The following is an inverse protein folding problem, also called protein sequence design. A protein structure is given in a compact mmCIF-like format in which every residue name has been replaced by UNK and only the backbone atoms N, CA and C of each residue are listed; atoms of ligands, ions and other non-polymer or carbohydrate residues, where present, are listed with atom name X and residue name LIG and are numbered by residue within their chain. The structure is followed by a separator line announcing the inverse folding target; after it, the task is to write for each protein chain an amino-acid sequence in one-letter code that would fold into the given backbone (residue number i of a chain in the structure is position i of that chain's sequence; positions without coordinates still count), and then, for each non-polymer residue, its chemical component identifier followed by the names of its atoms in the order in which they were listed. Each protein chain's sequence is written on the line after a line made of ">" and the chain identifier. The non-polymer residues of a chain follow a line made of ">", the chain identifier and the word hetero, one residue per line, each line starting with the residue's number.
data_IF_366419433439
#
_entry.id   IF_366419433439
#
_cell.length_a   1.000
_cell.length_b   1.000
_cell.length_c   1.000
_cell.angle_alpha   90.00
_cell.angle_beta   90.00
_cell.angle_gamma   90.00
#
_symmetry.space_group_name_H-M   'P 1'
#
loop_
_entity.id
_entity.type
_entity.pdbx_description
1 polymer ?
#
# COMPACT_ATOMS: atom_id res chain seq x y z
N UNK A 1 6.21 11.72 4.66
CA UNK A 1 5.69 12.83 4.55
C UNK A 1 6.17 13.18 2.87
N UNK A 2 5.31 14.36 1.95
CA UNK A 2 4.95 14.11 0.70
C UNK A 2 5.86 15.82 0.73
N UNK A 3 6.29 16.23 -0.79
CA UNK A 3 6.87 17.38 -0.96
C UNK A 3 5.85 18.52 -0.98
N UNK A 4 6.20 19.64 -1.15
CA UNK A 4 4.78 20.75 -1.22
C UNK A 4 4.55 20.42 -2.55
N UNK A 5 5.25 20.20 -3.96
CA UNK A 5 5.09 20.03 -4.97
C UNK A 5 4.84 18.77 -5.42
N UNK A 6 4.18 18.09 -4.53
CA UNK A 6 3.87 16.58 -4.69
C UNK A 6 2.42 16.80 -5.50
N UNK A 7 2.29 16.33 -6.70
CA UNK A 7 1.10 16.33 -7.51
C UNK A 7 0.48 14.50 -7.85
N UNK A 8 -0.85 14.78 -8.11
CA UNK A 8 -1.36 13.56 -8.10
C UNK A 8 -1.29 12.88 -10.13
N UNK A 9 -0.72 11.73 -9.97
CA UNK A 9 -0.76 11.71 -11.50
C UNK A 9 -1.48 10.67 -12.08
N UNK A 10 -3.02 11.01 -11.47
CA UNK A 10 -3.95 9.88 -11.84
C UNK A 10 -4.32 10.45 -13.46
N UNK A 11 -4.34 9.52 -14.20
CA UNK A 11 -4.81 7.79 -13.84
C UNK A 11 -3.54 6.67 -14.39
N UNK A 12 -2.54 7.41 -14.02
CA UNK A 12 -1.40 6.53 -13.32
C UNK A 12 -1.58 6.44 -12.04
N UNK A 13 -1.37 4.93 -11.55
CA UNK A 13 -0.84 4.88 -9.78
C UNK A 13 0.24 4.90 -9.79
N UNK A 14 0.23 6.01 -8.40
CA UNK A 14 2.04 6.17 -8.07
C UNK A 14 1.11 5.20 -6.40
N UNK A 15 2.53 4.26 -6.33
CA UNK A 15 1.91 3.69 -5.08
C UNK A 15 3.42 3.57 -4.16
N UNK A 16 3.05 4.45 -2.77
CA UNK A 16 4.05 4.57 -1.88
C UNK A 16 4.50 3.55 -0.92
N UNK A 17 3.75 2.60 -0.74
CA UNK A 17 4.35 1.37 -0.50
C UNK A 17 3.24 0.13 -0.70
N UNK A 18 4.10 -0.74 -0.56
CA UNK A 18 3.61 -2.45 -0.88
C UNK A 18 3.92 -3.66 -0.31
N UNK A 19 2.96 -4.31 0.07
CA UNK A 19 3.24 -5.62 0.46
C UNK A 19 3.11 -6.69 -0.33
N UNK A 20 4.41 -6.79 -0.70
CA UNK A 20 4.11 -8.09 -2.46
C UNK A 20 4.30 -9.62 -1.60
N UNK A 21 3.98 -10.39 -2.56
CA UNK A 21 3.83 -11.55 -2.18
C UNK A 21 4.42 -12.54 -2.81
N UNK A 22 5.10 -13.56 -3.13
CA UNK A 22 5.78 -14.67 -3.70
C UNK A 22 5.42 -16.43 -3.10
N UNK A 23 5.06 -17.25 -4.47
CA UNK A 23 4.54 -18.65 -4.40
C UNK A 23 3.29 -18.18 -4.23
N UNK A 24 2.71 -17.46 -4.47
CA UNK A 24 1.54 -18.19 -4.76
C UNK A 24 0.93 -19.14 -5.87
N UNK A 25 -0.61 -19.15 -6.28
CA UNK A 25 -0.90 -20.64 -6.66
C UNK A 25 -0.40 -20.84 -8.22
N UNK A 26 -0.09 -20.01 -9.11
CA UNK A 26 0.66 -19.81 -9.97
C UNK A 26 2.56 -20.01 -10.47
N UNK A 27 2.87 -20.19 -8.98
CA UNK A 27 4.33 -19.61 -8.73
C UNK A 27 4.36 -18.55 -8.56
N UNK A 28 6.30 -18.70 -8.67
CA UNK A 28 7.15 -17.28 -8.17
C UNK A 28 6.58 -15.87 -9.09
N UNK A 29 7.07 -14.82 -8.39
CA UNK A 29 7.32 -13.58 -9.82
C UNK A 29 8.12 -13.90 -10.60
N UNK A 30 7.57 -14.14 -12.08
CA UNK A 30 8.70 -14.45 -12.66
C UNK A 30 7.92 -15.99 -13.76
N UNK A 31 6.93 -16.58 -13.14
CA UNK A 31 5.73 -17.56 -13.61
C UNK A 31 5.24 -16.46 -14.56
N UNK A 32 4.18 -17.34 -15.33
CA UNK A 32 3.07 -17.38 -16.58
C UNK A 32 2.58 -15.56 -16.10
N UNK A 33 2.34 -15.45 -14.60
CA UNK A 33 1.82 -14.67 -13.96
C UNK A 33 1.84 -13.86 -12.99
N UNK A 34 2.48 -12.63 -12.97
CA UNK A 34 2.88 -11.82 -11.52
C UNK A 34 1.63 -11.40 -11.08
N UNK A 35 1.54 -12.46 -9.30
CA UNK A 35 0.68 -11.40 -8.92
C UNK A 35 0.67 -10.35 -8.26
N UNK A 36 -0.64 -9.59 -8.64
CA UNK A 36 -0.47 -8.50 -7.66
C UNK A 36 -0.20 -8.20 -5.80
N UNK A 37 0.76 -7.01 -5.71
CA UNK A 37 0.95 -6.70 -4.32
C UNK A 37 -0.40 -7.09 -3.54
N UNK A 38 -0.61 -8.03 -2.80
CA UNK A 38 -1.80 -8.13 -1.19
C UNK A 38 -2.16 -6.33 -1.29
N UNK A 39 -1.21 -5.65 -0.76
CA UNK A 39 -1.89 -4.60 -0.69
C UNK A 39 -0.92 -3.56 -1.77
N UNK A 40 -1.64 -2.39 -1.71
CA UNK A 40 -0.88 -1.14 -1.95
C UNK A 40 -1.55 -0.17 -1.26
N UNK A 41 -0.43 1.07 -1.49
CA UNK A 41 -0.68 2.50 -0.57
C UNK A 41 -0.54 3.12 -1.78
N UNK A 42 -1.14 4.01 -2.17
CA UNK A 42 -2.11 4.43 -3.39
C UNK A 42 -2.05 6.05 -3.33
N UNK A 43 -1.13 6.45 -4.38
CA UNK A 43 -1.51 8.16 -4.28
C UNK A 43 -2.36 8.47 -5.37
N UNK A 44 -3.66 8.52 -5.28
CA UNK A 44 -4.58 8.82 -6.40
C UNK A 44 -5.84 9.52 -6.23
N UNK A 45 -6.66 9.82 -6.73
CA UNK A 45 -7.49 10.93 -7.29
C UNK A 45 -7.61 11.76 -5.43
N UNK A 46 -6.63 12.49 -5.50
CA UNK A 46 -6.24 13.40 -4.25
C UNK A 46 -6.14 12.61 -3.09
N UNK A 47 -6.39 11.66 -3.11
CA UNK A 47 -6.31 11.00 -2.03
C UNK A 47 -4.99 9.83 -1.67
N UNK A 48 -4.95 9.68 -0.17
CA UNK A 48 -4.23 8.32 -0.24
C UNK A 48 -5.06 6.80 0.08
N UNK A 49 -5.02 6.20 -0.76
CA UNK A 49 -5.93 5.05 -0.51
C UNK A 49 -5.03 3.59 -0.06
N UNK A 50 -5.40 2.93 0.65
CA UNK A 50 -5.48 1.77 0.62
C UNK A 50 -5.77 0.78 -0.04
N UNK A 51 -5.47 0.22 -0.74
CA UNK A 51 -5.46 -0.88 -1.86
C UNK A 51 -5.15 -2.04 -1.56
N UNK A 52 -6.60 -2.80 -1.28
CA UNK A 52 -6.39 -4.23 -1.04
C UNK A 52 -6.98 -4.92 -1.92
N UNK A 53 -5.85 -6.26 -2.63
CA UNK A 53 -5.82 -7.04 -4.11
C UNK A 53 -6.60 -8.45 -3.50
N UNK A 54 -7.76 -8.94 -3.63
CA UNK A 54 -9.07 -9.92 -3.30
C UNK A 54 -8.56 -10.74 -4.52
N UNK A 55 -7.67 -11.98 -4.08
CA UNK A 55 -7.65 -12.74 -5.24
C UNK A 55 -8.43 -13.73 -5.20
N UNK A 56 -9.37 -14.29 -6.78
CA UNK A 56 -9.88 -15.68 -6.30
C UNK A 56 -9.78 -16.43 -8.00
N UNK A 57 -10.64 -17.13 -8.20
CA UNK A 57 -10.56 -18.12 -9.22
C UNK A 57 -9.45 -19.21 -9.15
N UNK A 58 -8.89 -20.02 -10.38
CA UNK A 58 -7.67 -21.18 -10.58
C UNK A 58 -6.85 -20.45 -10.90
N UNK A 59 -5.70 -21.28 -10.48
CA UNK A 59 -4.23 -21.18 -10.92
C UNK A 59 -3.83 -20.38 -11.92
N UNK A 60 -5.10 -21.40 -13.28
CA UNK A 60 -4.77 -20.58 -14.73
C UNK A 60 -5.46 -19.39 -14.59
N UNK A 61 -6.31 -19.15 -13.93
CA UNK A 61 -7.36 -17.92 -14.38
C UNK A 61 -7.27 -17.09 -13.02
N UNK A 62 -6.63 -16.35 -12.56
CA UNK A 62 -6.62 -15.46 -11.37
C UNK A 62 -7.26 -14.67 -11.67
N UNK A 63 -8.66 -14.30 -10.69
CA UNK A 63 -9.45 -13.54 -10.70
C UNK A 63 -8.98 -12.17 -9.81
N UNK A 64 -8.50 -11.20 -9.83
CA UNK A 64 -8.62 -10.22 -8.98
C UNK A 64 -9.18 -8.84 -8.75
N UNK A 65 -9.60 -8.47 -7.89
CA UNK A 65 -10.93 -7.66 -7.36
C UNK A 65 -9.78 -5.94 -6.39
N UNK A 66 -9.94 -5.30 -6.64
CA UNK A 66 -9.21 -4.63 -5.57
C UNK A 66 -10.26 -3.62 -5.20
N UNK A 67 -9.88 -3.66 -3.59
CA UNK A 67 -10.82 -2.35 -3.09
C UNK A 67 -10.16 -1.46 -2.07
N UNK A 68 -10.49 -0.47 -2.50
CA UNK A 68 -9.97 1.27 -2.18
C UNK A 68 -10.90 1.54 -1.20
N UNK A 69 -9.73 1.62 -0.24
CA UNK A 69 -10.37 2.58 1.34
C UNK A 69 -9.08 4.14 1.50
N UNK A 70 -9.92 5.28 1.10
CA UNK A 70 -9.54 6.36 1.15
C UNK A 70 -8.82 6.52 2.89
N UNK A 71 -7.91 6.80 2.86
CA UNK A 71 -7.14 7.05 4.39
C UNK A 71 -6.90 8.82 4.72
N UNK A 72 -6.32 9.66 3.64
CA UNK A 72 -6.09 10.93 4.11
C UNK A 72 -6.00 11.53 2.71
N UNK A 73 -6.46 12.61 2.77
CA UNK A 73 -6.10 14.11 1.68
C UNK A 73 -4.72 14.48 1.08
N UNK A 74 -4.34 13.93 -0.13
CA UNK A 74 -2.76 14.50 0.01
C UNK A 74 -2.19 15.76 0.24
N UNK A 75 -3.56 16.50 0.10
CA UNK A 75 -2.88 17.75 0.45
C UNK A 75 -2.94 18.07 1.79
N UNK A 76 -3.61 17.56 2.81
CA UNK A 76 -2.79 17.17 4.15
C UNK A 76 -1.69 16.64 4.63
N UNK A 77 -1.53 16.06 3.44
CA UNK A 77 0.28 15.29 3.92
C UNK A 77 1.12 16.04 3.08
N UNK A 78 1.17 17.45 2.53
CA UNK A 78 2.41 17.88 2.07
C UNK A 78 3.05 18.75 3.08
N UNK A 79 4.17 18.57 3.29
CA UNK A 79 5.12 19.22 4.34
C UNK A 79 4.73 18.67 5.86
N UNK A 80 4.01 17.82 5.89
CA UNK A 80 3.70 16.89 7.18
C UNK A 80 3.74 15.47 7.58
N UNK A 81 4.44 15.15 8.01
CA UNK A 81 4.67 13.32 8.58
C UNK A 81 3.27 13.00 8.65
N UNK A 82 2.75 12.19 8.54
CA UNK A 82 1.84 11.55 8.37
C UNK A 82 2.38 10.11 8.48
N UNK A 83 1.77 9.16 10.07
CA UNK A 83 1.65 7.68 10.43
C UNK A 83 1.03 7.12 9.67
N UNK A 84 1.51 5.95 9.40
CA UNK A 84 0.71 4.69 8.49
C UNK A 84 1.03 3.58 9.04
N UNK A 85 0.18 3.59 10.09
CA UNK A 85 0.34 1.47 10.78
C UNK A 85 -0.29 0.32 10.05
N UNK A 86 -0.30 -0.84 9.59
CA UNK A 86 -1.30 -1.90 9.04
C UNK A 86 -0.73 -3.05 9.94
N UNK A 87 -2.15 -3.65 10.63
CA UNK A 87 -1.31 -5.00 10.83
C UNK A 87 -2.56 -6.37 10.01
N UNK A 88 -1.75 -6.78 8.99
CA UNK A 88 -1.92 -8.22 8.55
C UNK A 88 -2.13 -9.65 9.72
N UNK A 89 -2.94 -9.82 9.63
CA UNK A 89 -3.52 -11.61 10.75
C UNK A 89 -4.13 -12.36 9.53
N UNK A 90 -2.90 -13.01 9.21
CA UNK A 90 -3.62 -13.95 7.73
C UNK A 90 -3.86 -15.35 8.72
N UNK A 91 -4.09 -15.63 10.02
CA UNK A 91 -4.68 -16.68 10.95
C UNK A 91 -6.59 -16.36 10.81
N UNK A 92 -6.31 -14.75 11.44
CA UNK A 92 -7.72 -13.89 11.51
C UNK A 92 -8.40 -13.89 10.73
N UNK A 93 -7.41 -13.75 9.37
CA UNK A 93 -8.00 -13.43 7.93
C UNK A 93 -8.59 -11.55 8.30
N UNK A 94 -7.55 -11.05 9.04
CA UNK A 94 -8.14 -9.33 9.49
C UNK A 94 -6.93 -8.69 9.43
N UNK A 95 -7.47 -7.67 8.68
CA UNK A 95 -6.25 -6.32 8.27
C UNK A 95 -7.05 -4.78 9.00
N UNK A 96 -5.88 -4.62 9.46
CA UNK A 96 -6.40 -3.61 10.20
C UNK A 96 -5.36 -1.72 9.69
N UNK A 97 -5.91 -0.80 9.46
CA UNK A 97 -4.81 0.33 8.65
C UNK A 97 -5.13 1.53 9.66
N UNK A 98 -4.28 1.91 10.60
CA UNK A 98 -4.61 3.22 11.05
C UNK A 98 -3.57 4.34 10.67
N UNK A 99 -3.98 5.91 10.96
CA UNK A 99 -3.30 6.82 10.39
C UNK A 99 -3.14 7.68 11.32
N UNK A 100 -2.01 8.11 11.82
CA UNK A 100 -1.87 9.18 12.77
C UNK A 100 -2.44 9.04 14.05
N UNK A 101 -2.73 7.46 14.34
CA UNK A 101 -3.15 6.66 15.30
C UNK A 101 -4.44 6.65 15.40
N UNK A 102 -5.01 6.90 13.98
CA UNK A 102 -6.51 6.50 14.08
C UNK A 102 -7.10 5.75 13.40
N UNK A 103 -7.83 4.52 13.86
CA UNK A 103 -7.80 3.49 12.69
C UNK A 103 -9.21 4.15 11.76
N UNK A 104 -8.78 3.71 10.29
CA UNK A 104 -9.37 4.04 9.30
C UNK A 104 -9.98 2.46 8.74
N UNK A 105 -9.27 1.38 8.96
CA UNK A 105 -10.18 0.57 7.88
C UNK A 105 -9.87 -0.57 8.81
N UNK A 106 -11.09 -1.49 9.04
CA UNK A 106 -10.99 -3.10 9.57
C UNK A 106 -11.86 -4.01 8.74
N UNK A 107 -10.62 -4.70 8.17
CA UNK A 107 -11.51 -5.91 7.70
C UNK A 107 -11.43 -7.31 8.40
N UNK A 108 -12.58 -7.82 8.85
CA UNK A 108 -12.53 -8.76 9.31
C UNK A 108 -13.11 -9.54 8.41
N UNK A 109 -12.35 -11.34 8.17
CA UNK A 109 -13.06 -12.15 7.73
C UNK A 109 -12.47 -11.94 6.35
N UNK A 110 -11.54 -11.12 5.78
CA UNK A 110 -10.97 -11.45 4.14
C UNK A 110 -10.59 -12.57 4.19
N UNK A 111 -11.09 -13.10 3.38
CA UNK A 111 -10.64 -14.36 2.47
C UNK A 111 -9.29 -13.86 1.43
N UNK A 112 -8.18 -14.43 2.16
CA UNK A 112 -6.79 -14.77 1.04
C UNK A 112 -7.04 -15.81 0.72
N UNK A 113 -8.08 -16.29 -0.42
CA UNK A 113 -8.27 -16.78 -0.83
C UNK A 113 -6.28 -17.92 -1.38
N UNK A 114 -5.20 -17.07 -1.42
CA UNK A 114 -4.40 -17.88 -2.01
C UNK A 114 -2.97 -17.73 -0.73
N UNK A 115 -2.98 -18.64 0.27
CA UNK A 115 -2.02 -18.29 1.22
C UNK A 115 -0.79 -18.12 0.23
N UNK A 116 -0.04 -16.69 0.41
CA UNK A 116 1.35 -16.52 -0.39
C UNK A 116 2.47 -17.04 0.57
N UNK A 117 2.90 -17.97 -0.06
CA UNK A 117 4.63 -18.48 0.87
C UNK A 117 5.51 -17.82 1.19
N UNK A 118 6.13 -16.51 0.93
CA UNK A 118 6.15 -15.60 1.23
C UNK A 118 5.90 -14.05 1.43
N UNK A 119 5.50 -13.09 2.08
CA UNK A 119 5.09 -11.67 1.91
C UNK A 119 6.60 -10.98 2.11
N UNK A 120 6.37 -9.53 1.68
CA UNK A 120 7.41 -8.78 1.64
C UNK A 120 7.04 -7.44 1.59
N UNK A 121 7.54 -6.37 2.56
CA UNK A 121 7.36 -4.70 2.10
C UNK A 121 8.01 -4.41 1.30
N UNK A 122 7.73 -3.55 0.33
CA UNK A 122 8.47 -2.37 -0.25
C UNK A 122 8.11 -1.20 0.18
N UNK A 123 8.85 -0.11 0.40
CA UNK A 123 8.55 1.39 -0.06
C UNK A 123 9.45 1.75 -0.82
N UNK A 124 8.70 3.24 -1.46
CA UNK A 124 9.62 3.97 -2.52
C UNK A 124 8.00 4.13 -3.25
N UNK A 125 8.39 5.45 -4.28
CA UNK A 125 7.55 5.52 -5.43
C UNK A 125 7.57 4.35 -6.65
N UNK A 126 6.57 3.84 -6.73
CA UNK A 126 6.28 2.72 -7.64
C UNK A 126 5.36 3.42 -8.69
N UNK A 127 5.44 3.53 -9.83
CA UNK A 127 4.19 4.04 -10.85
C UNK A 127 4.61 3.10 -11.91
N UNK A 128 2.94 2.77 -12.08
CA UNK A 128 2.26 1.89 -13.07
C UNK A 128 1.26 2.45 -14.05
N UNK A 129 1.26 2.24 -15.01
CA UNK A 129 0.71 2.57 -16.29
C UNK A 129 1.30 4.25 -17.12
N UNK A 130 2.22 4.95 -16.49
CA UNK A 130 2.98 5.98 -17.31
C UNK A 130 2.80 6.40 -18.34
N UNK A 131 2.13 5.64 -19.51
CA UNK A 131 2.06 5.78 -21.06
C UNK A 131 0.58 6.35 -20.52
N UNK A 132 -0.21 6.01 -20.05
CA UNK A 132 -1.56 6.70 -19.74
C UNK A 132 -1.84 8.34 -18.94
N UNK A 133 -0.66 8.71 -18.25
CA UNK A 133 -0.36 9.75 -18.38
C UNK A 133 -0.17 11.05 -19.42
N UNK A 134 0.67 10.46 -20.07
CA UNK A 134 1.26 11.10 -21.34
C UNK A 134 -0.09 11.04 -22.57
N UNK A 135 -0.63 10.00 -22.65
CA UNK A 135 -1.51 10.13 -23.40
C UNK A 135 -3.00 10.76 -23.00
N UNK A 136 -3.30 11.09 -22.01
CA UNK A 136 -4.38 11.99 -21.01
C UNK A 136 -4.12 13.39 -21.02
N UNK A 137 -2.96 13.20 -20.92
CA UNK A 137 -2.00 15.13 -20.09
C UNK A 137 -1.99 15.59 -20.97
N UNK A 138 -1.18 14.78 -21.91
CA UNK A 138 -0.42 15.37 -23.21
C UNK A 138 1.02 16.23 -22.77
N UNK A 139 1.57 15.66 -21.45
CA UNK A 139 2.60 16.38 -20.89
C UNK A 139 3.30 15.18 -20.67
N UNK A 140 4.61 15.81 -19.73
CA UNK A 140 5.91 14.73 -19.37
C UNK A 140 4.97 14.22 -17.80
N UNK A 141 5.62 13.37 -17.25
CA UNK A 141 5.04 12.97 -15.99
C UNK A 141 5.87 13.62 -15.34
N UNK A 142 5.43 14.50 -14.06
CA UNK A 142 5.71 15.16 -13.25
C UNK A 142 6.67 14.52 -12.35
N UNK A 143 7.52 15.65 -11.40
CA UNK A 143 8.80 14.94 -10.24
C UNK A 143 7.55 14.97 -9.23
N UNK A 144 8.02 13.45 -8.47
CA UNK A 144 7.17 13.28 -7.36
C UNK A 144 8.23 13.00 -6.02
N UNK A 145 8.27 13.70 -4.75
CA UNK A 145 9.21 13.53 -4.09
C UNK A 145 8.32 12.69 -2.70
N UNK A 146 8.79 11.61 -2.07
CA UNK A 146 8.21 11.32 -1.15
C UNK A 146 9.50 10.91 0.00
N UNK A 147 9.31 11.36 1.09
CA UNK A 147 10.10 11.43 2.45
C UNK A 147 9.91 10.53 3.58
N UNK A 148 10.47 9.41 3.89
CA UNK A 148 10.28 7.84 4.36
C UNK A 148 11.33 7.97 6.09
N UNK A 149 10.49 7.98 6.99
CA UNK A 149 11.13 7.63 8.11
C UNK A 149 10.64 6.54 9.34
N UNK A 150 11.12 6.11 10.05
CA UNK A 150 10.74 5.46 11.11
C UNK A 150 10.38 3.87 10.69
N UNK A 151 10.59 3.39 9.80
CA UNK A 151 9.87 2.03 8.84
C UNK A 151 10.27 1.04 10.02
N UNK A 152 9.10 0.68 10.67
CA UNK A 152 9.14 -0.65 11.72
C UNK A 152 8.33 -1.51 11.29
N UNK A 153 8.81 -3.15 11.98
CA UNK A 153 8.00 -4.02 11.69
C UNK A 153 8.19 -4.66 12.63
N UNK A 154 6.83 -5.43 13.37
CA UNK A 154 6.71 -6.15 14.43
C UNK A 154 5.64 -6.60 14.71
N UNK A 155 5.51 -7.62 15.68
CA UNK A 155 4.08 -8.80 15.53
C UNK A 155 2.77 -8.17 16.59
N UNK A 156 3.06 -6.50 17.04
CA UNK A 156 2.03 -6.00 17.59
C UNK A 156 1.39 -4.51 17.16
N UNK A 157 0.64 -4.10 17.23
CA UNK A 157 0.64 -2.31 17.00
C UNK A 157 1.22 -1.39 18.07
N UNK A 158 1.63 -1.88 19.28
CA UNK A 158 2.35 -1.48 19.72
C UNK A 158 4.21 -1.75 19.86
N UNK A 159 4.41 -2.36 19.31
CA UNK A 159 5.84 -2.15 19.02
C UNK A 159 6.30 -1.51 17.14
N UNK A 160 4.99 -1.16 16.88
CA UNK A 160 5.37 -0.64 15.67
C UNK A 160 5.10 1.19 15.47
N UNK A 161 3.53 1.48 15.71
CA UNK A 161 3.00 2.98 16.27
C UNK A 161 3.17 3.81 17.38
N UNK A 162 3.80 4.61 16.82
CA UNK A 162 4.02 5.67 18.14
C UNK A 162 3.02 6.73 18.59
N UNK A 163 2.35 6.41 18.22
CA UNK A 163 0.78 6.90 18.27
C UNK A 163 0.03 6.05 19.46
N UNK A 164 0.33 4.88 19.42
CA UNK A 164 -0.04 3.74 20.64
C UNK A 164 0.76 3.71 21.84
N UNK A 165 2.13 3.86 21.18
CA UNK A 165 2.98 3.44 21.99
C UNK A 165 4.19 4.87 21.85
N UNK A 166 3.76 5.83 22.69
CA UNK A 166 4.70 6.74 22.32
C UNK A 166 5.98 6.53 23.16
N UNK A 167 6.22 5.56 24.13
CA UNK A 167 7.63 5.24 24.50
C UNK A 167 8.98 4.73 23.54
N UNK A 168 8.21 4.44 22.02
CA UNK A 168 8.86 3.75 20.77
C UNK A 168 10.17 5.06 20.97
N UNK A 169 11.41 4.00 20.87
CA UNK A 169 12.77 4.95 20.77
C UNK A 169 12.15 5.19 19.06
N UNK A 170 13.24 6.16 18.78
CA UNK A 170 13.53 6.41 17.39
C UNK A 170 14.35 5.43 16.52
N UNK A 171 13.99 5.24 15.35
CA UNK A 171 15.12 4.02 14.72
C UNK A 171 15.89 4.52 13.61
N UNK A 172 16.79 4.83 13.65
CA UNK A 172 18.18 5.17 13.21
C UNK A 172 18.34 4.62 11.80
#
# INVERSE_FOLDING_TARGET
>A
MLSKDFIDTHPTNTSLGQIHQKGGPTGTAGGLASFPPLIQIDARLGGLHFNWHKLSGSKTNVIDRSYYYELKRLRNMKEVWTDISFCLDFENERMDVWIDGVQKVKILKSPIFFKPKEIYFKHGIYRSFISKYKERKNSKMPTQIVFYDEIRRGNSIEKVDININPKLKPVD
#
